data_IF_582144457950
#
_entry.id   IF_582144457950
#
_cell.length_a   1.000
_cell.length_b   1.000
_cell.length_c   1.000
_cell.angle_alpha   90.00
_cell.angle_beta   90.00
_cell.angle_gamma   90.00
#
_symmetry.space_group_name_H-M   'P 1'
#
loop_
_entity.id
_entity.type
_entity.pdbx_description
1 polymer ?
#
# COMPACT_ATOMS: atom_id res chain seq x y z
N UNK A 1 -9.46 22.29 72.03
CA UNK A 1 -11.02 21.54 71.67
C UNK A 1 -11.76 22.80 70.48
N UNK A 2 -11.70 21.91 69.61
CA UNK A 2 -12.94 22.42 68.23
C UNK A 2 -12.97 20.73 67.74
N UNK A 3 -13.96 20.03 67.88
CA UNK A 3 -14.88 18.93 67.68
C UNK A 3 -14.47 18.95 65.51
N UNK A 4 -15.09 17.56 64.55
CA UNK A 4 -15.52 16.45 65.12
C UNK A 4 -15.29 15.68 64.20
N UNK A 5 -15.44 14.41 63.92
CA UNK A 5 -15.78 13.18 62.97
C UNK A 5 -15.67 12.84 61.37
N UNK A 6 -14.93 11.79 61.62
CA UNK A 6 -15.88 10.86 60.61
C UNK A 6 -15.79 10.93 58.56
N UNK A 7 -15.27 10.59 58.07
CA UNK A 7 -15.63 9.37 56.72
C UNK A 7 -14.67 8.35 56.54
N UNK A 8 -15.00 7.12 56.34
CA UNK A 8 -14.38 5.98 56.21
C UNK A 8 -15.09 6.04 54.87
N UNK A 9 -14.10 5.99 53.65
CA UNK A 9 -14.25 4.75 52.48
C UNK A 9 -12.92 4.18 52.15
N UNK A 10 -13.69 2.79 52.21
CA UNK A 10 -12.38 2.05 51.20
C UNK A 10 -13.15 1.73 50.08
N UNK A 11 -11.94 1.76 49.28
CA UNK A 11 -12.16 0.68 47.81
C UNK A 11 -10.52 0.54 47.30
N UNK A 12 -10.34 -0.78 47.67
CA UNK A 12 -8.90 -1.85 46.86
C UNK A 12 -9.43 -1.63 45.13
N UNK A 13 -8.73 -0.85 44.23
CA UNK A 13 -9.22 -1.66 42.65
C UNK A 13 -7.09 -2.08 42.03
N UNK A 14 -7.04 -3.06 42.45
CA UNK A 14 -5.85 -3.25 41.56
C UNK A 14 -6.04 -3.45 39.78
N UNK A 15 -6.07 -2.54 39.33
CA UNK A 15 -6.20 -2.78 37.55
C UNK A 15 -4.50 -3.21 37.39
N UNK A 16 -4.38 -4.71 36.95
CA UNK A 16 -3.07 -5.31 36.37
C UNK A 16 -3.47 -4.78 34.76
N UNK A 17 -2.31 -4.00 34.75
CA UNK A 17 -1.94 -3.36 33.26
C UNK A 17 -1.65 -4.53 32.64
N UNK A 18 -2.11 -5.39 31.59
CA UNK A 18 -1.71 -6.70 30.80
C UNK A 18 -1.70 -5.48 29.94
N UNK A 19 -0.20 -5.59 29.02
CA UNK A 19 0.20 -4.76 28.41
C UNK A 19 0.51 -6.00 27.10
N UNK A 20 -0.80 -5.75 25.87
CA UNK A 20 -0.48 -6.92 25.03
C UNK A 20 0.55 -6.93 24.30
N UNK A 21 1.34 -7.91 24.30
CA UNK A 21 2.82 -8.09 23.85
C UNK A 21 2.90 -7.08 22.01
N UNK A 22 3.57 -6.55 22.16
CA UNK A 22 3.93 -6.36 20.92
C UNK A 22 3.84 -7.63 19.21
N UNK A 23 2.54 -7.37 18.73
CA UNK A 23 3.17 -8.09 17.61
C UNK A 23 4.27 -8.09 16.86
N UNK A 24 5.27 -9.05 16.82
CA UNK A 24 6.38 -9.13 16.08
C UNK A 24 6.25 -8.38 14.63
N UNK A 25 7.11 -7.28 14.17
CA UNK A 25 6.91 -7.12 12.74
C UNK A 25 7.57 -7.99 11.92
N UNK A 26 6.75 -8.97 11.97
CA UNK A 26 7.02 -9.98 10.24
C UNK A 26 6.80 -9.03 9.39
N UNK A 27 8.09 -8.23 8.63
CA UNK A 27 7.81 -7.43 7.14
C UNK A 27 6.02 -8.03 6.35
N UNK A 28 5.63 -6.92 6.32
CA UNK A 28 4.52 -7.63 5.63
C UNK A 28 5.24 -7.31 4.07
N UNK A 29 4.70 -8.58 3.45
CA UNK A 29 5.44 -8.38 2.12
C UNK A 29 4.47 -7.65 1.39
N UNK A 30 5.01 -6.72 0.75
CA UNK A 30 3.97 -6.14 0.13
C UNK A 30 3.96 -6.50 -1.50
N UNK A 31 2.79 -6.95 -1.95
CA UNK A 31 2.44 -7.78 -3.51
C UNK A 31 2.96 -6.91 -4.50
N UNK A 32 4.00 -8.11 -5.17
CA UNK A 32 3.97 -6.61 -6.69
C UNK A 32 3.73 -6.75 -7.45
N UNK A 33 3.07 -5.73 -8.19
CA UNK A 33 2.01 -5.70 -9.52
C UNK A 33 3.58 -5.46 -10.44
N UNK A 34 3.91 -5.85 -11.94
CA UNK A 34 4.30 -5.16 -12.73
C UNK A 34 3.33 -5.02 -13.98
N UNK A 35 3.77 -3.68 -14.38
CA UNK A 35 2.91 -2.90 -15.04
C UNK A 35 4.03 -2.86 -16.86
N UNK A 36 3.51 -2.90 -17.67
CA UNK A 36 4.22 -2.58 -19.19
C UNK A 36 3.31 -2.32 -19.91
N UNK A 37 4.29 -1.14 -20.51
CA UNK A 37 3.46 -0.41 -22.42
C UNK A 37 4.84 -0.47 -23.23
N UNK A 38 3.89 -1.26 -24.12
CA UNK A 38 4.67 -1.62 -25.35
C UNK A 38 6.01 -2.14 -24.60
N UNK A 39 6.61 -2.69 -25.56
CA UNK A 39 8.94 -3.41 -25.25
C UNK A 39 9.62 -2.67 -25.56
N UNK A 40 10.69 -2.53 -25.38
CA UNK A 40 11.93 -2.61 -25.88
C UNK A 40 12.02 -2.13 -27.29
N UNK A 41 11.58 -3.63 -28.02
CA UNK A 41 11.87 -3.52 -29.31
C UNK A 41 10.55 -3.33 -30.15
N UNK A 42 9.40 -2.81 -29.84
CA UNK A 42 8.09 -2.12 -29.87
C UNK A 42 6.99 -1.41 -29.09
N UNK A 43 8.28 -0.19 -28.82
CA UNK A 43 7.63 1.26 -28.03
C UNK A 43 5.98 0.92 -28.27
N UNK A 44 5.66 1.55 -29.32
CA UNK A 44 4.33 1.38 -29.51
C UNK A 44 3.32 0.60 -29.91
N UNK A 45 3.76 -0.71 -29.60
CA UNK A 45 2.82 -1.73 -30.12
C UNK A 45 1.03 -1.74 -29.22
N UNK A 46 0.60 -0.64 -29.17
CA UNK A 46 -0.66 -0.24 -28.21
C UNK A 46 -1.06 -1.43 -28.09
N UNK A 47 0.15 -2.27 -26.37
CA UNK A 47 -0.12 -3.11 -25.43
C UNK A 47 -0.05 -2.64 -24.24
N UNK A 48 -0.54 -2.80 -23.31
CA UNK A 48 -0.50 -2.50 -21.82
C UNK A 48 -0.43 -3.43 -21.43
N UNK A 49 0.28 -3.90 -20.03
CA UNK A 49 -0.46 -4.76 -19.12
C UNK A 49 -0.12 -4.66 -17.86
N UNK A 50 -0.78 -5.30 -17.20
CA UNK A 50 -0.08 -5.82 -15.47
C UNK A 50 -0.22 -7.13 -15.12
N UNK A 51 0.63 -7.56 -14.51
CA UNK A 51 0.81 -8.96 -14.14
C UNK A 51 1.06 -8.83 -12.36
N UNK A 52 1.28 -9.90 -11.81
CA UNK A 52 1.24 -10.03 -10.40
C UNK A 52 3.05 -10.72 -10.45
N UNK A 53 3.40 -11.06 -9.34
CA UNK A 53 4.74 -11.48 -9.13
C UNK A 53 4.95 -13.13 -9.67
N UNK A 54 3.92 -13.77 -10.29
CA UNK A 54 3.94 -14.75 -10.81
C UNK A 54 3.86 -14.52 -12.29
N UNK A 55 3.73 -12.97 -12.74
CA UNK A 55 3.22 -12.96 -14.17
C UNK A 55 2.00 -13.62 -14.73
N UNK A 56 1.12 -13.13 -13.79
CA UNK A 56 -0.01 -14.01 -14.30
C UNK A 56 -1.08 -12.53 -14.36
N UNK A 57 -1.46 -11.97 -15.19
CA UNK A 57 -1.91 -10.87 -16.05
C UNK A 57 -3.50 -10.90 -14.78
N UNK A 58 -3.31 -9.77 -14.34
CA UNK A 58 -4.23 -8.59 -13.03
C UNK A 58 -5.62 -7.72 -14.37
N UNK A 59 -6.41 -8.39 -14.07
CA UNK A 59 -7.72 -7.43 -14.28
C UNK A 59 -8.41 -6.76 -13.51
N UNK A 60 -7.77 -7.06 -12.08
CA UNK A 60 -8.81 -6.53 -10.95
C UNK A 60 -7.68 -6.16 -9.91
N UNK A 61 -7.46 -4.97 -9.19
CA UNK A 61 -6.44 -5.08 -8.26
C UNK A 61 -7.62 -4.73 -7.49
N UNK A 62 -7.37 -5.37 -5.86
CA UNK A 62 -7.88 -5.22 -4.57
C UNK A 62 -7.49 -3.72 -4.22
N UNK A 63 -8.91 -3.33 -3.07
CA UNK A 63 -8.08 -2.28 -2.09
C UNK A 63 -6.87 -3.06 -1.14
N UNK A 64 -5.67 -2.32 -1.10
CA UNK A 64 -4.21 -2.41 -0.30
C UNK A 64 -3.43 -1.55 -0.84
N UNK A 65 -2.18 -2.29 -0.19
CA UNK A 65 -0.87 -1.88 -0.43
C UNK A 65 -0.15 -2.24 -1.15
N UNK A 66 0.43 -2.30 -2.51
CA UNK A 66 1.32 -2.78 -3.53
C UNK A 66 2.01 -2.50 -3.60
N UNK A 67 3.91 -2.86 -4.15
CA UNK A 67 4.60 -1.93 -4.97
C UNK A 67 4.35 -2.52 -6.68
N UNK A 68 4.35 -1.25 -7.13
CA UNK A 68 3.39 -1.27 -8.78
C UNK A 68 4.84 -1.01 -9.18
N UNK A 69 5.87 -1.86 -10.22
CA UNK A 69 6.97 -1.36 -11.14
C UNK A 69 6.14 -1.35 -12.14
N UNK A 70 6.61 -0.11 -13.31
CA UNK A 70 6.14 0.28 -14.38
C UNK A 70 7.37 -0.08 -14.98
N UNK A 71 7.17 -0.48 -16.18
CA UNK A 71 8.25 -0.14 -17.68
C UNK A 71 7.26 0.45 -18.97
N UNK A 72 7.42 1.24 -18.67
CA UNK A 72 7.24 2.17 -19.55
C UNK A 72 8.00 2.30 -20.95
N UNK A 73 8.34 1.96 -22.10
CA UNK A 73 8.88 2.04 -23.32
C UNK A 73 8.70 3.26 -24.46
N UNK A 74 7.01 3.39 -24.12
CA UNK A 74 6.19 4.29 -25.28
C UNK A 74 6.20 5.88 -25.08
N UNK A 75 6.11 6.10 -26.10
CA UNK A 75 6.02 8.08 -25.92
C UNK A 75 4.49 7.77 -26.71
N UNK A 76 3.29 7.72 -27.56
CA UNK A 76 2.07 7.89 -27.48
C UNK A 76 1.21 7.69 -26.58
N UNK A 77 2.01 6.55 -25.46
CA UNK A 77 0.82 6.04 -24.44
C UNK A 77 1.52 6.20 -23.18
N UNK A 78 0.46 5.90 -22.06
CA UNK A 78 0.78 5.56 -20.99
C UNK A 78 0.90 4.85 -20.32
N UNK A 79 1.00 3.84 -19.16
CA UNK A 79 0.29 3.58 -17.97
C UNK A 79 -0.16 4.72 -16.86
N UNK A 80 -1.68 4.36 -16.86
CA UNK A 80 -2.58 4.90 -15.79
C UNK A 80 -2.92 4.06 -15.16
N UNK A 81 -3.25 4.14 -13.69
CA UNK A 81 -3.77 3.75 -12.48
C UNK A 81 -4.85 4.38 -11.63
N UNK A 82 -5.83 4.32 -11.82
CA UNK A 82 -6.81 5.14 -11.41
C UNK A 82 -7.85 4.07 -10.60
N UNK A 83 -8.78 4.99 -9.37
CA UNK A 83 -9.51 4.37 -8.53
C UNK A 83 -9.90 4.86 -7.44
N UNK A 84 -10.29 4.47 -6.23
CA UNK A 84 -10.33 5.26 -4.51
C UNK A 84 -9.06 5.64 -3.81
N UNK A 85 -8.69 6.82 -3.65
CA UNK A 85 -7.49 6.74 -3.07
C UNK A 85 -6.32 6.71 -3.95
N UNK A 86 -6.25 6.12 -5.53
CA UNK A 86 -4.98 6.17 -6.53
C UNK A 86 -5.21 6.83 -7.56
N UNK A 87 -4.35 7.54 -8.08
CA UNK A 87 -4.75 8.17 -9.36
C UNK A 87 -2.75 8.39 -9.82
N UNK A 88 -2.06 7.68 -10.24
CA UNK A 88 -1.01 7.73 -10.60
C UNK A 88 -1.01 7.16 -12.55
N UNK A 89 0.01 7.92 -13.48
CA UNK A 89 0.28 7.86 -14.23
C UNK A 89 1.54 7.71 -14.90
N UNK A 90 2.14 7.57 -15.23
CA UNK A 90 3.47 7.70 -16.53
C UNK A 90 3.15 8.54 -17.26
N UNK A 91 4.10 9.55 -17.32
CA UNK A 91 4.20 11.24 -18.69
C UNK A 91 3.89 10.45 -19.63
N UNK A 92 2.94 11.10 -20.92
CA UNK A 92 2.78 10.97 -22.23
C UNK A 92 4.35 11.88 -22.95
N UNK A 93 5.05 10.80 -24.41
CA UNK A 93 6.01 11.60 -24.90
C UNK A 93 7.25 11.10 -24.11
N UNK A 94 7.31 10.47 -23.17
CA UNK A 94 8.39 10.21 -22.52
C UNK A 94 8.82 8.96 -22.11
N UNK A 95 9.35 8.12 -22.25
CA UNK A 95 9.68 6.72 -21.98
C UNK A 95 10.21 6.94 -20.18
N UNK A 96 9.75 6.03 -19.68
CA UNK A 96 9.41 6.28 -18.01
C UNK A 96 9.48 4.62 -17.34
N UNK A 97 10.44 4.70 -16.16
CA UNK A 97 10.48 3.36 -15.39
C UNK A 97 9.98 4.15 -14.36
N UNK A 98 9.17 3.75 -13.47
CA UNK A 98 8.57 3.95 -12.27
C UNK A 98 8.41 3.05 -10.93
N UNK A 99 8.39 3.22 -10.06
CA UNK A 99 8.31 2.47 -8.39
C UNK A 99 7.24 3.07 -7.67
N UNK A 100 5.81 3.20 -7.71
CA UNK A 100 5.04 3.08 -6.70
C UNK A 100 5.06 2.08 -5.28
N UNK A 101 4.15 2.86 -4.13
CA UNK A 101 3.73 2.40 -2.77
C UNK A 101 2.71 2.44 -2.33
#
# INVERSE_FOLDING_TARGET
MNHVRLFLIASVAAVGLIVPGSVGAGGAVTPLLTATVGSATAPEAYQISLADSTGTKVTHVDPGQYTIVVHDYATLHNFHLSGPGVDQATAVETPEQATWS
#
